data_IF_418150617528
#
_entry.id   IF_418150617528
#
_cell.length_a   1.000
_cell.length_b   1.000
_cell.length_c   1.000
_cell.angle_alpha   90.00
_cell.angle_beta   90.00
_cell.angle_gamma   90.00
#
_symmetry.space_group_name_H-M   'P 1'
#
loop_
_entity.id
_entity.type
_entity.pdbx_description
1 polymer ?
#
# COMPACT_ATOMS: atom_id res chain seq x y z
N UNK A 1 -19.39 8.34 -12.72
CA UNK A 1 -20.91 8.61 -11.90
C UNK A 1 -20.73 9.43 -11.13
N UNK A 2 -20.65 9.35 -9.92
CA UNK A 2 -20.53 10.07 -8.76
C UNK A 2 -19.93 11.88 -9.62
N UNK A 3 -19.27 12.68 -9.97
CA UNK A 3 -19.13 13.47 -10.54
C UNK A 3 -19.93 13.91 -12.00
N UNK A 4 -20.63 13.07 -12.22
CA UNK A 4 -21.76 13.17 -13.75
C UNK A 4 -22.93 13.29 -13.03
N UNK A 5 -23.24 13.80 -11.31
CA UNK A 5 -24.75 13.84 -10.55
C UNK A 5 -25.34 12.51 -10.60
N UNK A 6 -24.78 11.40 -11.42
CA UNK A 6 -25.66 9.93 -11.48
C UNK A 6 -25.95 9.24 -10.26
N UNK A 7 -25.20 9.98 -9.01
CA UNK A 7 -25.81 8.96 -8.05
C UNK A 7 -26.29 10.32 -7.39
N UNK A 8 -27.11 9.82 -6.28
CA UNK A 8 -28.26 10.55 -5.21
C UNK A 8 -28.26 9.25 -4.03
N UNK A 9 -27.99 10.50 -3.07
CA UNK A 9 -28.06 10.27 -1.38
C UNK A 9 -29.31 10.55 -0.91
N UNK A 10 -30.48 9.76 -0.12
CA UNK A 10 -31.15 9.78 0.46
C UNK A 10 -32.54 11.67 -0.46
N UNK A 11 -32.28 11.36 -1.89
CA UNK A 11 -32.51 12.15 -3.12
C UNK A 11 -31.94 12.98 -3.20
N UNK A 12 -30.40 13.65 -3.03
CA UNK A 12 -29.72 14.40 -2.74
C UNK A 12 -28.74 14.06 -4.19
N UNK A 13 -28.21 14.88 -5.35
CA UNK A 13 -26.99 14.25 -5.97
C UNK A 13 -26.02 14.74 -5.56
N UNK A 14 -25.07 13.12 -5.48
CA UNK A 14 -23.52 13.71 -4.86
C UNK A 14 -23.29 13.88 -6.11
N UNK A 15 -22.19 15.29 -6.15
CA UNK A 15 -21.04 15.26 -7.10
C UNK A 15 -19.84 15.22 -6.76
N UNK A 16 -19.50 15.35 -5.42
CA UNK A 16 -18.01 15.38 -5.01
C UNK A 16 -17.47 14.39 -3.96
N UNK A 17 -16.47 14.11 -3.86
CA UNK A 17 -15.89 12.82 -2.49
C UNK A 17 -15.03 13.73 -1.04
N UNK A 18 -15.19 12.98 -0.30
CA UNK A 18 -15.94 11.57 0.17
C UNK A 18 -17.09 11.89 0.20
N UNK A 19 -18.02 10.71 -0.27
CA UNK A 19 -19.31 10.48 0.49
C UNK A 19 -19.07 9.69 1.46
N UNK A 20 -19.75 9.70 2.47
CA UNK A 20 -20.50 9.42 3.89
C UNK A 20 -21.62 8.57 4.03
N UNK A 21 -21.62 7.36 4.08
CA UNK A 21 -23.47 7.00 3.97
C UNK A 21 -23.49 5.80 5.00
N UNK A 22 -24.27 5.94 5.57
CA UNK A 22 -24.66 4.86 6.67
C UNK A 22 -25.86 3.44 6.00
N UNK A 23 -25.45 2.99 5.52
CA UNK A 23 -25.66 1.57 4.66
C UNK A 23 -27.39 1.04 5.44
N UNK A 24 -27.54 1.35 6.65
CA UNK A 24 -28.68 0.55 7.43
C UNK A 24 -29.70 1.81 7.29
N UNK A 25 -29.04 3.07 6.92
CA UNK A 25 -30.45 3.99 6.71
C UNK A 25 -30.37 4.66 5.79
N UNK A 26 -29.26 5.23 4.54
CA UNK A 26 -29.36 6.00 3.42
C UNK A 26 -29.94 4.66 2.55
N UNK A 27 -30.62 5.87 1.80
CA UNK A 27 -31.02 5.19 0.42
C UNK A 27 -30.09 5.75 -0.55
N UNK A 28 -29.47 4.78 -1.32
CA UNK A 28 -28.42 5.67 -2.12
C UNK A 28 -29.43 4.71 -3.92
N UNK A 29 -29.56 5.73 -4.59
CA UNK A 29 -29.96 5.62 -6.14
C UNK A 29 -28.41 5.78 -7.37
N UNK A 30 -28.87 4.91 -8.44
CA UNK A 30 -27.86 5.34 -9.23
C UNK A 30 -28.72 5.80 -10.88
N UNK A 31 -28.56 6.90 -11.29
CA UNK A 31 -29.83 7.08 -12.41
C UNK A 31 -31.63 6.88 -12.20
N UNK A 32 -31.24 7.58 -10.76
CA UNK A 32 -32.77 6.96 -10.32
C UNK A 32 -33.59 5.75 -9.45
N UNK A 33 -32.54 4.50 -10.15
CA UNK A 33 -33.01 2.74 -9.98
C UNK A 33 -32.10 3.15 -8.26
N UNK A 34 -33.05 2.41 -7.17
CA UNK A 34 -32.51 2.48 -5.94
C UNK A 34 -31.20 0.94 -6.42
N UNK A 35 -30.16 1.28 -5.95
CA UNK A 35 -29.08 0.48 -5.45
C UNK A 35 -28.89 -0.51 -3.95
N UNK A 36 -28.87 -1.51 -4.02
CA UNK A 36 -28.95 -2.21 -2.23
C UNK A 36 -27.47 -2.08 -2.37
N UNK A 37 -27.42 -1.30 -1.52
CA UNK A 37 -25.89 -1.42 -0.60
C UNK A 37 -26.19 -2.51 0.30
N UNK A 38 -24.98 -3.53 0.04
CA UNK A 38 -24.33 -4.70 0.30
C UNK A 38 -23.24 -4.19 1.37
N UNK A 39 -23.91 -4.63 2.70
CA UNK A 39 -22.79 -3.74 4.24
C UNK A 39 -22.49 -5.35 4.20
N UNK A 40 -21.24 -5.62 4.64
CA UNK A 40 -20.35 -6.55 5.40
C UNK A 40 -20.80 -7.39 6.43
N UNK A 41 -21.84 -6.86 6.74
CA UNK A 41 -22.86 -8.03 7.22
C UNK A 41 -24.02 -9.13 6.40
N UNK A 42 -24.58 -8.49 5.97
CA UNK A 42 -25.11 -8.53 4.55
C UNK A 42 -24.41 -10.16 3.67
N UNK A 43 -24.76 -11.20 3.91
CA UNK A 43 -24.13 -12.62 3.11
C UNK A 43 -24.72 -12.92 1.48
N UNK A 44 -23.84 -11.84 1.19
CA UNK A 44 -23.15 -12.63 0.01
C UNK A 44 -21.93 -12.16 0.08
N UNK A 45 -21.74 -13.71 0.30
CA UNK A 45 -20.59 -14.09 0.67
C UNK A 45 -19.59 -13.98 -1.37
N UNK A 46 -19.29 -13.02 -1.59
CA UNK A 46 -18.55 -12.45 -2.64
C UNK A 46 -16.90 -13.27 -2.67
N UNK A 47 -16.81 -14.19 -3.54
CA UNK A 47 -16.04 -15.12 -3.34
C UNK A 47 -14.69 -13.81 -3.09
N UNK A 48 -14.15 -14.09 -2.44
CA UNK A 48 -12.49 -13.55 -2.09
C UNK A 48 -11.58 -14.10 -2.65
N UNK A 49 -10.62 -13.44 -3.33
CA UNK A 49 -9.43 -13.73 -4.03
C UNK A 49 -7.92 -13.01 -3.50
N UNK A 50 -7.03 -13.77 -3.24
CA UNK A 50 -6.27 -12.81 -2.80
C UNK A 50 -4.88 -13.50 -3.58
N UNK A 51 -4.26 -12.90 -4.23
CA UNK A 51 -3.36 -12.87 -5.42
C UNK A 51 -1.72 -12.08 -4.96
N UNK A 52 -0.79 -12.58 -5.08
CA UNK A 52 0.64 -12.54 -5.17
C UNK A 52 1.51 -12.13 -6.63
N UNK A 53 1.70 -10.83 -6.87
CA UNK A 53 2.44 -10.19 -7.92
C UNK A 53 3.65 -10.10 -7.56
N UNK A 54 4.52 -10.38 -8.31
CA UNK A 54 5.70 -9.96 -8.62
C UNK A 54 6.07 -8.77 -9.64
N UNK A 55 5.65 -7.56 -9.27
CA UNK A 55 5.30 -6.18 -10.01
C UNK A 55 6.63 -6.12 -10.93
N UNK A 56 6.34 -6.31 -12.06
CA UNK A 56 7.73 -6.07 -13.40
C UNK A 56 7.98 -4.17 -13.05
N UNK A 57 9.09 -4.20 -13.81
CA UNK A 57 9.47 -2.23 -13.71
C UNK A 57 8.12 -1.74 -15.00
N UNK A 58 8.16 -0.42 -14.75
CA UNK A 58 7.14 0.08 -16.10
C UNK A 58 5.88 0.24 -15.86
N UNK A 59 5.18 -0.91 -14.95
CA UNK A 59 3.83 -1.51 -14.71
C UNK A 59 3.29 -0.02 -13.66
N UNK A 60 2.02 0.10 -13.83
CA UNK A 60 1.61 1.23 -12.80
C UNK A 60 0.63 0.14 -11.91
N UNK A 61 0.27 0.70 -10.47
CA UNK A 61 -0.56 0.01 -9.84
C UNK A 61 -1.94 0.74 -9.63
N UNK A 62 -2.96 0.52 -10.37
CA UNK A 62 -3.79 0.88 -10.76
C UNK A 62 -5.06 0.03 -11.58
N UNK A 63 -6.33 0.56 -11.31
CA UNK A 63 -6.82 -0.16 -11.65
C UNK A 63 -7.87 0.89 -12.99
N UNK A 64 -7.61 1.98 -12.90
CA UNK A 64 -7.92 3.17 -14.12
C UNK A 64 -6.68 3.27 -15.20
N UNK A 65 -7.50 2.85 -16.11
CA UNK A 65 -6.26 3.32 -17.21
C UNK A 65 -6.05 4.57 -17.52
N UNK A 66 -4.19 5.00 -17.39
CA UNK A 66 -4.16 5.80 -17.77
C UNK A 66 -3.21 5.76 -19.47
N UNK A 67 -4.12 6.50 -20.40
CA UNK A 67 -3.38 6.24 -21.50
C UNK A 67 -2.62 4.88 -21.71
N UNK A 68 -1.89 4.66 -22.71
CA UNK A 68 -1.11 3.10 -22.67
C UNK A 68 -0.17 2.91 -22.26
N UNK A 69 -0.40 3.56 -20.95
CA UNK A 69 0.50 2.50 -19.29
C UNK A 69 -0.09 1.16 -19.31
N UNK A 70 0.46 0.09 -19.51
CA UNK A 70 0.21 -0.84 -18.67
C UNK A 70 0.47 -0.95 -17.12
N UNK A 71 -1.12 -1.53 -16.87
CA UNK A 71 -1.70 -1.61 -15.18
C UNK A 71 -1.01 -3.09 -14.60
N UNK A 72 -1.21 -3.05 -13.27
CA UNK A 72 -1.21 -4.52 -12.63
C UNK A 72 -1.94 -5.50 -12.74
N UNK A 73 -2.90 -4.78 -13.06
CA UNK A 73 -4.13 -5.95 -13.63
C UNK A 73 -4.04 -6.35 -14.94
N UNK A 74 -3.91 -5.94 -16.07
CA UNK A 74 -3.78 -6.24 -17.21
C UNK A 74 -2.37 -7.69 -17.64
N UNK A 75 -2.07 -8.05 -16.17
CA UNK A 75 -0.94 -8.97 -16.03
C UNK A 75 -1.19 -10.29 -15.80
N UNK A 76 -2.82 -10.09 -15.44
CA UNK A 76 -3.57 -11.43 -14.79
C UNK A 76 -3.69 -12.07 -16.06
N UNK A 77 -3.94 -13.49 -15.53
CA UNK A 77 -4.72 -14.45 -16.67
C UNK A 77 -5.90 -13.84 -17.28
N UNK A 78 -6.74 -14.27 -18.44
CA UNK A 78 -7.97 -13.74 -18.80
C UNK A 78 -9.03 -14.75 -18.19
N UNK A 79 -9.73 -13.54 -17.80
CA UNK A 79 -11.00 -14.53 -16.98
C UNK A 79 -10.68 -14.72 -15.44
N UNK A 80 -9.70 -13.62 -14.92
CA UNK A 80 -9.19 -13.57 -13.22
C UNK A 80 -10.74 -12.84 -12.88
N UNK A 81 -10.61 -12.95 -11.42
CA UNK A 81 -11.82 -11.99 -10.67
C UNK A 81 -11.30 -10.25 -10.50
N UNK A 82 -12.61 -9.75 -10.15
CA UNK A 82 -12.37 -8.27 -10.25
C UNK A 82 -11.19 -8.07 -8.80
N UNK A 83 -10.59 -7.84 -8.68
CA UNK A 83 -9.29 -7.22 -7.64
C UNK A 83 -8.66 -6.18 -8.21
N UNK A 84 -7.86 -5.66 -7.06
CA UNK A 84 -7.41 -4.34 -6.86
C UNK A 84 -6.07 -4.30 -5.77
N UNK A 85 -4.93 -3.55 -6.23
CA UNK A 85 -4.08 -3.74 -5.73
C UNK A 85 -3.75 -3.08 -4.62
N UNK A 86 -3.35 -3.67 -3.21
CA UNK A 86 -3.81 -3.28 -2.10
C UNK A 86 -2.11 -2.43 -2.03
N UNK A 87 -2.18 -1.51 -1.34
CA UNK A 87 -1.31 -0.19 -1.99
C UNK A 87 -0.92 -0.10 -3.36
N UNK A 88 0.34 0.68 -3.42
CA UNK A 88 0.97 1.39 -4.63
C UNK A 88 2.49 0.59 -4.59
N UNK A 89 3.01 0.65 -5.75
CA UNK A 89 4.36 0.49 -6.33
C UNK A 89 4.25 1.54 -7.50
N UNK A 90 5.24 2.53 -7.28
CA UNK A 90 5.97 3.43 -8.47
C UNK A 90 6.25 2.36 -10.02
N UNK A 91 5.77 3.25 -10.72
CA UNK A 91 6.11 2.00 -12.35
C UNK A 91 7.72 1.71 -12.86
N UNK A 92 8.74 2.80 -11.69
CA UNK A 92 10.12 2.59 -11.57
C UNK A 92 10.23 1.20 -10.26
N UNK A 93 9.35 0.94 -9.47
CA UNK A 93 9.24 0.54 -8.50
C UNK A 93 9.00 -1.35 -9.15
N UNK A 94 9.76 -2.33 -8.59
CA UNK A 94 9.12 -3.74 -8.30
C UNK A 94 8.66 -4.46 -7.42
N UNK A 95 8.25 -5.87 -7.82
CA UNK A 95 8.74 -6.32 -6.59
C UNK A 95 7.06 -6.83 -6.11
N UNK A 96 6.80 -7.05 -4.96
CA UNK A 96 5.85 -7.76 -4.08
C UNK A 96 4.39 -6.45 -4.23
N UNK A 97 3.29 -7.01 -5.14
CA UNK A 97 2.44 -6.55 -4.67
C UNK A 97 1.20 -7.34 -4.94
N UNK A 98 0.28 -7.10 -4.09
CA UNK A 98 -0.91 -8.25 -3.11
C UNK A 98 -2.00 -7.49 -3.99
N UNK A 99 -2.79 -8.27 -4.21
CA UNK A 99 -4.06 -8.01 -5.04
C UNK A 99 -5.41 -8.54 -4.46
N UNK A 100 -6.21 -8.08 -4.18
CA UNK A 100 -7.32 -8.68 -3.57
C UNK A 100 -8.88 -8.07 -3.74
N UNK A 101 -9.89 -8.28 -3.67
CA UNK A 101 -10.92 -8.04 -3.46
C UNK A 101 -11.90 -7.82 -1.95
N UNK A 102 -10.99 -8.04 -1.12
CA UNK A 102 -10.90 -7.49 0.48
C UNK A 102 -11.09 -6.09 0.81
N UNK A 103 -12.19 -5.34 1.00
CA UNK A 103 -11.55 -4.02 1.34
C UNK A 103 -11.17 -3.94 2.75
N UNK A 104 -11.95 -4.90 3.78
CA UNK A 104 -11.35 -4.56 5.28
C UNK A 104 -9.57 -5.06 5.20
N UNK A 105 -9.45 -6.22 4.60
CA UNK A 105 -7.88 -6.36 5.24
C UNK A 105 -7.27 -5.41 4.05
N UNK A 106 -7.93 -5.16 2.81
CA UNK A 106 -6.74 -3.70 2.12
C UNK A 106 -6.82 -2.48 2.96
N UNK A 107 -7.94 -2.32 4.04
CA UNK A 107 -7.93 -1.32 4.70
C UNK A 107 -6.72 -1.50 5.91
N UNK A 108 -7.02 -2.48 6.67
CA UNK A 108 -5.90 -3.08 7.11
C UNK A 108 -4.28 -2.98 7.07
N UNK A 109 -4.36 -3.20 5.78
CA UNK A 109 -2.56 -3.53 4.94
C UNK A 109 -2.30 -2.37 4.68
N UNK A 110 -3.18 -1.02 4.41
CA UNK A 110 -2.20 0.02 3.70
C UNK A 110 -3.01 1.33 4.22
N UNK A 111 -3.98 1.45 5.32
CA UNK A 111 -3.75 2.88 6.12
C UNK A 111 -2.88 2.83 7.03
N UNK A 112 -2.22 4.10 7.35
CA UNK A 112 -1.15 4.67 7.42
C UNK A 112 -1.22 4.32 9.38
N UNK A 113 -2.04 4.44 9.81
CA UNK A 113 -2.74 3.64 11.63
C UNK A 113 -2.20 2.37 12.26
N UNK A 114 -2.12 1.41 11.04
CA UNK A 114 -1.63 0.23 11.15
C UNK A 114 -0.20 0.37 10.99
N UNK A 115 0.81 0.84 10.41
CA UNK A 115 1.77 0.50 10.36
C UNK A 115 2.18 -0.59 9.76
N UNK A 116 1.77 -1.29 9.07
CA UNK A 116 2.65 -2.73 8.64
C UNK A 116 3.93 -2.36 7.50
N UNK A 117 4.51 -2.93 8.50
CA UNK A 117 6.18 -3.17 7.62
C UNK A 117 6.18 -3.32 5.97
N UNK A 118 6.61 -2.28 5.17
CA UNK A 118 7.07 -2.89 3.90
C UNK A 118 8.76 -2.40 3.92
N UNK A 119 9.49 -3.89 3.56
CA UNK A 119 10.69 -4.04 3.26
C UNK A 119 10.93 -4.52 1.66
N UNK A 120 11.83 -3.08 1.52
CA UNK A 120 12.47 -2.73 0.11
C UNK A 120 14.06 -3.34 0.04
N UNK A 121 14.22 -3.96 -0.90
CA UNK A 121 15.53 -4.18 -1.51
C UNK A 121 16.20 -2.98 -2.15
N UNK A 122 16.95 -1.84 -1.94
CA UNK A 122 17.21 -1.07 -3.00
C UNK A 122 19.20 -1.16 -3.30
N UNK A 123 19.53 -1.26 -4.16
CA UNK A 123 20.38 -0.75 -4.85
C UNK A 123 20.33 1.00 -5.35
N UNK A 124 21.90 0.92 -4.81
CA UNK A 124 22.00 2.43 -4.57
C UNK A 124 23.41 2.85 -4.65
N UNK A 125 23.60 3.53 -5.82
CA UNK A 125 25.10 4.23 -6.50
C UNK A 125 26.08 4.53 -5.03
N UNK A 126 27.15 4.12 -5.02
CA UNK A 126 28.17 4.33 -4.37
C UNK A 126 28.35 3.32 -2.83
N UNK A 127 29.41 3.83 -1.92
CA UNK A 127 29.33 3.14 -0.69
C UNK A 127 28.80 3.64 0.18
N UNK A 128 28.08 2.77 1.15
CA UNK A 128 26.94 3.07 1.95
C UNK A 128 28.43 3.10 3.62
N UNK A 129 28.23 4.17 3.93
CA UNK A 129 28.92 3.86 5.38
C UNK A 129 27.57 3.83 6.58
N UNK A 130 28.84 3.34 7.53
CA UNK A 130 27.71 2.77 9.12
C UNK A 130 26.96 4.19 9.46
N UNK A 131 27.51 5.39 9.35
CA UNK A 131 26.95 6.37 9.53
C UNK A 131 25.92 7.04 8.78
N UNK A 132 25.86 6.73 7.70
CA UNK A 132 24.43 7.21 6.70
C UNK A 132 23.21 5.95 7.26
N UNK A 133 23.47 4.50 7.04
CA UNK A 133 22.46 3.64 7.91
C UNK A 133 21.88 4.27 9.36
N UNK A 134 22.81 4.86 10.11
CA UNK A 134 22.58 5.17 11.43
C UNK A 134 21.60 6.36 11.14
N UNK A 135 21.84 7.66 10.54
CA UNK A 135 21.42 8.50 10.04
C UNK A 135 19.23 7.88 9.34
N UNK A 136 19.50 7.50 8.65
CA UNK A 136 18.46 6.68 7.72
C UNK A 136 17.62 6.35 9.08
N UNK A 137 18.30 5.83 9.95
CA UNK A 137 17.14 4.89 11.29
C UNK A 137 17.07 6.21 12.30
N UNK A 138 17.39 6.98 11.93
CA UNK A 138 16.91 8.39 13.01
C UNK A 138 15.48 8.64 12.10
N UNK A 139 15.48 8.67 11.08
CA UNK A 139 14.37 9.32 10.05
C UNK A 139 14.74 10.85 9.75
N UNK A 140 14.51 11.19 8.04
CA UNK A 140 15.00 12.14 7.28
C UNK A 140 14.21 13.51 7.11
N UNK A 141 14.47 14.35 7.18
CA UNK A 141 13.57 15.65 6.99
C UNK A 141 13.78 15.86 5.54
N UNK A 142 12.66 15.50 4.94
CA UNK A 142 12.07 15.75 3.39
C UNK A 142 11.09 17.24 3.62
N UNK A 143 11.02 17.44 2.42
CA UNK A 143 10.03 18.64 1.99
C UNK A 143 8.74 17.96 1.18
N UNK A 144 7.64 18.43 1.68
CA UNK A 144 5.89 17.43 1.43
C UNK A 144 5.99 18.00 0.11
N UNK A 145 5.81 17.51 -1.48
CA UNK A 145 5.87 17.96 -2.78
C UNK A 145 4.16 18.92 -2.79
N UNK A 146 3.50 18.53 -2.14
CA UNK A 146 1.90 19.31 -2.68
C UNK A 146 2.11 21.12 -2.16
N UNK A 147 2.85 20.46 -0.42
CA UNK A 147 2.64 22.15 0.39
C UNK A 147 3.80 22.59 0.62
N UNK A 148 5.12 22.36 -0.05
CA UNK A 148 6.74 22.24 0.32
C UNK A 148 6.77 22.74 2.05
N UNK A 149 5.84 21.94 2.93
CA UNK A 149 5.89 21.89 4.26
C UNK A 149 7.19 20.65 4.50
N UNK A 150 8.28 21.46 5.04
CA UNK A 150 9.09 20.05 5.52
C UNK A 150 8.37 19.12 6.63
N UNK A 151 8.53 17.86 6.64
CA UNK A 151 8.41 16.72 7.70
C UNK A 151 9.63 16.08 7.54
N UNK A 152 9.60 15.42 8.94
CA UNK A 152 10.21 14.22 9.38
C UNK A 152 9.89 12.48 9.27
N UNK A 153 10.34 11.89 8.58
CA UNK A 153 10.41 10.55 8.30
C UNK A 153 10.13 9.97 9.54
N UNK A 154 9.26 8.70 9.66
CA UNK A 154 9.43 7.66 10.67
C UNK A 154 10.47 7.28 10.90
N UNK A 155 11.11 6.94 11.55
CA UNK A 155 12.41 5.70 11.81
C UNK A 155 12.06 4.33 11.39
N UNK A 156 13.26 4.31 10.53
CA UNK A 156 12.85 2.96 10.31
C UNK A 156 14.05 1.85 10.56
N UNK A 157 14.26 0.68 9.97
CA UNK A 157 14.95 -0.54 9.76
C UNK A 157 15.73 -0.35 8.58
N UNK A 158 17.09 0.09 8.74
CA UNK A 158 18.02 -0.43 7.69
C UNK A 158 19.21 -0.91 7.74
N UNK A 159 19.90 -2.09 7.00
CA UNK A 159 20.49 -2.75 6.78
C UNK A 159 21.52 -2.76 5.61
N UNK A 160 23.01 -3.26 5.54
CA UNK A 160 23.93 -3.46 4.25
C UNK A 160 23.70 -4.71 4.26
N UNK A 161 23.30 -5.14 3.03
CA UNK A 161 23.10 -6.17 2.43
C UNK A 161 24.53 -6.55 1.72
N UNK A 162 25.50 -5.56 0.70
CA UNK A 162 26.21 -6.17 0.21
C UNK A 162 26.90 -4.43 0.54
N UNK A 163 28.16 -4.49 0.37
CA UNK A 163 29.00 -3.01 -0.08
C UNK A 163 29.90 -3.61 -1.53
N UNK A 164 30.24 -2.29 -2.23
CA UNK A 164 30.87 -2.12 -2.78
C UNK A 164 31.27 -0.86 -3.36
N UNK A 165 32.25 -0.39 -4.33
CA UNK A 165 32.75 1.02 -4.37
C UNK A 165 31.62 1.62 -5.06
N UNK A 166 30.89 1.26 -6.05
CA UNK A 166 29.85 1.40 -7.22
C UNK A 166 28.78 1.63 -6.63
N UNK A 167 28.61 0.48 -6.07
CA UNK A 167 27.18 0.27 -5.91
C UNK A 167 26.95 -0.41 -4.19
N UNK A 168 25.97 -0.33 -3.50
CA UNK A 168 25.90 -0.89 -2.20
C UNK A 168 24.34 -1.82 -2.81
N UNK A 169 24.14 -2.80 -1.96
CA UNK A 169 22.64 -3.20 -1.76
C UNK A 169 22.25 -3.00 0.04
N UNK A 170 21.14 -2.42 -0.08
CA UNK A 170 20.34 -2.19 1.32
C UNK A 170 18.93 -2.73 1.72
N UNK A 171 18.74 -3.15 2.47
CA UNK A 171 17.61 -3.75 3.06
C UNK A 171 16.42 -2.74 3.91
N UNK A 172 15.98 -1.94 3.59
CA UNK A 172 14.92 -0.57 4.22
C UNK A 172 13.72 -1.35 4.57
N UNK A 173 13.55 -1.45 6.05
CA UNK A 173 11.71 -1.78 6.05
C UNK A 173 11.26 -0.67 7.04
N UNK A 174 10.28 0.24 6.13
CA UNK A 174 9.45 1.35 6.66
C UNK A 174 7.88 0.87 7.28
N UNK A 175 7.48 1.19 8.08
CA UNK A 175 5.96 1.42 8.51
C UNK A 175 5.00 2.33 7.67
N UNK A 176 5.30 3.37 7.02
CA UNK A 176 5.09 4.12 6.03
C UNK A 176 5.00 4.14 4.81
N UNK A 177 4.54 5.07 3.54
CA UNK A 177 4.76 4.33 2.01
C UNK A 177 4.23 6.29 2.04
N UNK A 178 4.87 7.16 2.08
CA UNK A 178 4.72 8.35 1.02
C UNK A 178 5.14 8.30 -0.18
N UNK A 179 5.11 8.85 -0.71
CA UNK A 179 5.27 9.23 -2.64
C UNK A 179 6.74 9.23 -2.69
N UNK A 180 7.39 8.32 -2.82
CA UNK A 180 8.64 7.74 -3.59
C UNK A 180 9.60 7.95 -2.32
N UNK A 181 9.27 7.67 -1.34
CA UNK A 181 9.81 7.82 0.17
C UNK A 181 11.37 7.77 -0.08
N UNK A 182 11.15 6.35 -0.20
CA UNK A 182 12.53 5.62 -0.24
C UNK A 182 13.96 6.23 -0.76
N UNK A 183 13.49 6.81 -1.98
CA UNK A 183 14.33 7.45 -3.51
C UNK A 183 14.95 8.42 -2.68
N UNK A 184 13.53 9.11 -2.37
CA UNK A 184 14.42 10.83 -1.55
C UNK A 184 14.94 10.64 -0.41
N UNK A 185 14.74 10.02 0.41
CA UNK A 185 15.56 9.80 1.08
C UNK A 185 17.09 9.40 1.60
N UNK A 186 17.03 8.61 -0.01
CA UNK A 186 18.48 7.97 -0.22
C UNK A 186 19.06 8.91 -1.01
N UNK A 187 18.40 9.90 -2.07
CA UNK A 187 18.67 10.82 -2.66
C UNK A 187 19.37 12.07 -1.54
N UNK A 188 18.60 12.01 -0.87
CA UNK A 188 19.21 13.68 0.12
C UNK A 188 20.27 12.83 0.96
N UNK A 189 20.72 12.27 1.08
CA UNK A 189 22.03 11.56 1.31
C UNK A 189 23.20 10.78 0.53
N UNK A 190 22.43 11.51 -0.52
CA UNK A 190 23.73 11.84 -1.69
C UNK A 190 23.65 9.94 -2.36
N UNK A 191 22.81 9.04 -2.04
CA UNK A 191 22.71 8.12 -2.63
C UNK A 191 21.47 7.84 -4.22
N UNK A 192 21.75 7.54 -4.94
CA UNK A 192 20.80 7.38 -6.13
C UNK A 192 20.71 5.85 -5.87
N UNK A 193 18.84 6.09 -6.12
CA UNK A 193 18.12 4.51 -6.24
C UNK A 193 18.49 3.87 -7.55
N UNK A 194 19.43 3.12 -7.92
CA UNK A 194 19.18 2.42 -9.33
C UNK A 194 18.19 1.12 -9.56
N UNK A 195 18.15 0.58 -8.37
CA UNK A 195 16.82 -0.48 -8.30
C UNK A 195 16.35 -0.59 -6.89
N UNK A 196 14.94 -0.71 -7.38
CA UNK A 196 13.53 -0.40 -5.65
C UNK A 196 13.18 -1.50 -5.81
N UNK A 197 13.23 -2.72 -5.25
CA UNK A 197 11.98 -3.85 -5.14
C UNK A 197 11.35 -4.30 -3.85
N UNK A 198 10.46 -4.04 -3.49
CA UNK A 198 9.65 -4.48 -2.57
C UNK A 198 9.59 -6.31 -2.28
N UNK A 199 10.50 -6.33 -1.26
CA UNK A 199 10.52 -8.51 -1.02
C UNK A 199 9.66 -8.74 0.04
N UNK A 200 8.88 -8.10 0.80
CA UNK A 200 8.15 -7.82 2.22
C UNK A 200 6.99 -6.83 2.20
N UNK A 201 5.95 -7.30 2.57
CA UNK A 201 4.48 -6.71 3.24
C UNK A 201 3.91 -7.54 4.36
N UNK A 202 4.00 -6.91 5.11
CA UNK A 202 3.45 -8.20 6.31
C UNK A 202 4.07 -9.29 6.43
N UNK A 203 3.29 -9.79 6.61
CA UNK A 203 3.63 -11.70 6.33
C UNK A 203 3.93 -12.40 5.16
N UNK A 204 4.12 -11.32 4.15
CA UNK A 204 3.79 -11.90 2.80
C UNK A 204 5.40 -11.40 2.27
N UNK A 205 5.94 -12.54 1.52
CA UNK A 205 7.58 -12.07 0.79
C UNK A 205 7.24 -12.48 -0.63
N UNK A 206 8.11 -12.41 -1.11
CA UNK A 206 8.32 -12.10 -2.79
C UNK A 206 8.92 -13.62 -2.86
N UNK A 207 9.75 -14.41 -2.47
CA UNK A 207 10.19 -15.53 -2.34
C UNK A 207 9.69 -16.52 -3.33
N UNK A 208 10.32 -17.22 -4.39
CA UNK A 208 10.26 -18.40 -5.09
C UNK A 208 9.01 -17.56 -6.15
N UNK A 209 8.65 -16.47 -6.29
CA UNK A 209 8.09 -15.89 -7.29
C UNK A 209 8.76 -15.11 -8.34
N UNK A 210 8.55 -16.03 -9.70
CA UNK A 210 9.49 -14.53 -10.43
C UNK A 210 9.16 -13.73 -11.29
N UNK A 211 9.75 -12.30 -11.55
CA UNK A 211 9.30 -10.77 -11.97
C UNK A 211 8.31 -11.47 -13.39
N UNK A 212 7.06 -10.42 -13.29
CA UNK A 212 5.78 -10.60 -13.96
C UNK A 212 4.94 -11.81 -13.24
N UNK A 213 5.28 -12.69 -12.73
CA UNK A 213 4.39 -13.85 -12.59
C UNK A 213 3.42 -13.43 -11.07
N UNK A 214 2.55 -14.09 -11.54
CA UNK A 214 0.93 -13.71 -10.38
C UNK A 214 1.11 -15.01 -9.53
N UNK A 215 0.80 -15.15 -8.39
CA UNK A 215 -0.02 -16.70 -7.64
C UNK A 215 -0.94 -16.51 -6.78
N UNK A 216 -1.79 -17.44 -7.04
CA UNK A 216 -3.14 -17.19 -5.79
C UNK A 216 -1.99 -17.34 -4.29
N UNK A 217 -2.55 -17.01 -3.34
CA UNK A 217 -2.14 -17.49 -2.19
C UNK A 217 -2.27 -18.26 -1.56
N UNK A 218 -1.69 -19.50 -0.81
CA UNK A 218 -1.82 -20.71 -0.14
C UNK A 218 -2.84 -20.06 1.28
N UNK A 219 -3.91 -21.26 1.74
CA UNK A 219 -4.82 -21.19 2.30
C UNK A 219 -4.18 -21.08 3.70
N UNK A 220 -3.40 -21.40 3.88
CA UNK A 220 -2.10 -20.96 5.39
C UNK A 220 -1.63 -19.18 4.95
N UNK A 221 -1.04 -18.75 3.99
CA UNK A 221 -0.70 -17.67 3.68
C UNK A 221 -1.38 -16.58 4.07
N UNK A 222 -3.21 -17.21 3.32
CA UNK A 222 -4.26 -16.29 3.79
C UNK A 222 -4.59 -16.43 5.30
N UNK A 223 -4.29 -17.56 5.85
CA UNK A 223 -4.80 -17.13 7.39
C UNK A 223 -3.90 -16.42 8.17
N UNK A 224 -2.56 -16.94 7.84
CA UNK A 224 -1.79 -15.87 8.62
C UNK A 224 -1.81 -14.27 8.02
N UNK A 225 -1.81 -14.06 7.09
CA UNK A 225 -2.74 -12.87 6.77
C UNK A 225 -3.61 -11.98 7.04
N UNK A 226 -4.89 -12.34 7.25
CA UNK A 226 -5.43 -12.09 7.98
C UNK A 226 -5.79 -11.94 9.84
N UNK A 227 -5.23 -13.23 10.82
CA UNK A 227 -4.65 -12.88 11.24
C UNK A 227 -3.63 -11.88 11.81
N UNK A 228 -2.48 -11.68 11.29
CA UNK A 228 -1.52 -10.01 11.11
C UNK A 228 -2.63 -9.33 10.99
N UNK A 229 -3.50 -9.20 10.05
CA UNK A 229 -4.54 -7.56 9.78
C UNK A 229 -4.86 -7.32 10.97
N UNK A 230 -5.61 -8.89 11.99
CA UNK A 230 -6.61 -8.54 13.33
C UNK A 230 -5.65 -7.82 14.59
N UNK A 231 -4.19 -8.70 14.27
CA UNK A 231 -2.99 -8.02 15.07
C UNK A 231 -2.84 -6.68 15.04
N UNK A 232 -2.59 -6.01 13.77
CA UNK A 232 -1.96 -4.49 13.71
C UNK A 232 -3.40 -3.37 14.09
N UNK A 233 -4.55 -4.39 13.58
CA UNK A 233 -6.03 -3.24 13.97
C UNK A 233 -6.46 -3.47 15.90
N UNK A 234 -5.59 -4.51 16.79
CA UNK A 234 -5.39 -4.07 17.98
C UNK A 234 -4.91 -3.59 18.41
N UNK A 235 -3.21 -3.09 17.73
CA UNK A 235 -2.07 -2.66 18.02
C UNK A 235 -2.89 -1.14 17.96
N UNK A 236 -3.35 -0.72 16.97
CA UNK A 236 -3.83 0.47 16.40
C UNK A 236 -4.73 1.04 17.35
N UNK A 237 -5.99 0.45 18.08
CA UNK A 237 -6.93 0.71 18.86
C UNK A 237 -5.62 1.17 20.13
N UNK A 238 -5.63 -0.13 20.79
CA UNK A 238 -4.30 0.14 21.92
C UNK A 238 -3.63 1.66 21.84
N UNK A 239 -2.81 1.93 20.75
CA UNK A 239 -2.25 3.03 20.32
C UNK A 239 -3.05 4.27 20.62
N UNK A 240 -4.25 4.26 20.19
CA UNK A 240 -5.12 4.96 20.42
C UNK A 240 -5.53 5.08 21.51
N UNK A 241 -6.21 4.18 21.81
CA UNK A 241 -7.00 4.70 23.32
C UNK A 241 -5.18 5.06 24.45
N UNK A 242 -4.47 4.96 24.47
CA UNK A 242 -3.25 5.10 25.21
C UNK A 242 -2.79 6.61 24.80
N UNK A 243 -2.81 6.89 23.92
CA UNK A 243 -2.74 8.69 23.35
C UNK A 243 -3.86 9.55 23.97
N UNK A 244 -5.04 9.12 23.80
CA UNK A 244 -6.01 9.92 24.67
C UNK A 244 -5.94 10.01 26.13
N UNK A 245 -5.65 9.07 26.53
CA UNK A 245 -5.63 9.07 28.22
C UNK A 245 -4.51 10.14 28.47
N UNK A 246 -3.18 9.96 27.66
CA UNK A 246 -2.07 11.28 27.98
C UNK A 246 -2.27 12.48 27.66
N UNK A 247 -3.38 12.94 26.83
CA UNK A 247 -3.81 14.02 26.16
C UNK A 247 -5.07 14.85 27.20
N UNK A 248 -5.70 13.91 28.37
CA UNK A 248 -5.97 13.89 29.11
C UNK A 248 -5.96 14.34 30.71
N UNK A 249 -4.57 14.13 31.16
CA UNK A 249 -3.58 13.92 31.98
C UNK A 249 -2.68 15.23 32.20
#
# INVERSE_FOLDING_TARGET
MIRQGRIAVNGSVMTELPILINPARDKVTVDDEPVKLVTSQGKETTERFYLLMNKPKGVVSTNVAQGEQTRAIDLLPPGHPRVYPVGRLDAESKGLLFLTNDGELTNRLTHPRYGVPKTYRAIVEGFVTPELIAELGKGIWLADRETGKGFKTAKMIAKVVKRGRDSSVLELTLREGRNRQVRRMLAKLGHKVRDLTRVRMGPLTLEGLNVGHVRALTPREVKELKKFGQDVDERAVKREQAKRTRDEN
#
